data_IF_342135183003
#
_entry.id   IF_342135183003
#
_cell.length_a   1.000
_cell.length_b   1.000
_cell.length_c   1.000
_cell.angle_alpha   90.00
_cell.angle_beta   90.00
_cell.angle_gamma   90.00
#
_symmetry.space_group_name_H-M   'P 1'
#
loop_
_entity.id
_entity.type
_entity.pdbx_description
1 polymer ?
#
# COMPACT_ATOMS: atom_id res chain seq x y z
N UNK A 1 35.15 -18.70 -7.92
CA UNK A 1 34.16 -17.51 -7.32
C UNK A 1 33.21 -17.67 -8.09
N UNK A 2 32.05 -18.17 -7.43
CA UNK A 2 30.83 -17.76 -7.38
C UNK A 2 29.90 -17.00 -5.85
N UNK A 3 29.94 -15.81 -6.28
CA UNK A 3 29.68 -15.05 -5.34
C UNK A 3 28.07 -14.72 -4.96
N UNK A 4 28.06 -15.67 -4.32
CA UNK A 4 26.36 -15.87 -3.22
C UNK A 4 25.82 -14.38 -2.92
N UNK A 5 24.85 -14.25 -3.67
CA UNK A 5 24.05 -13.11 -3.59
C UNK A 5 22.97 -13.05 -2.63
N UNK A 6 23.32 -12.68 -1.34
CA UNK A 6 22.01 -12.96 -0.21
C UNK A 6 21.05 -12.14 -0.37
N UNK A 7 19.58 -12.34 -0.77
CA UNK A 7 18.35 -12.02 -1.00
C UNK A 7 18.25 -10.71 0.38
N UNK A 8 17.96 -9.54 -0.34
CA UNK A 8 17.68 -8.21 0.87
C UNK A 8 16.57 -8.55 1.05
N UNK A 9 16.40 -8.71 2.14
CA UNK A 9 15.52 -9.03 3.15
C UNK A 9 14.39 -7.76 2.70
N UNK A 10 13.33 -7.71 2.26
CA UNK A 10 12.52 -6.23 2.30
C UNK A 10 12.19 -6.23 3.58
N UNK A 11 11.86 -4.98 4.31
CA UNK A 11 11.78 -4.52 5.68
C UNK A 11 10.06 -4.32 5.44
N UNK A 12 9.36 -5.60 5.16
CA UNK A 12 7.95 -4.73 5.31
C UNK A 12 7.52 -4.26 6.00
N UNK A 13 7.24 -2.90 6.16
CA UNK A 13 6.61 -1.80 6.89
C UNK A 13 5.24 -2.27 7.63
N UNK A 14 5.84 -2.82 8.25
CA UNK A 14 4.28 -3.56 8.94
C UNK A 14 3.41 -2.55 9.73
N UNK A 15 2.74 -1.68 8.71
CA UNK A 15 1.21 -1.13 8.73
C UNK A 15 0.40 -2.01 9.48
N UNK A 16 0.61 -1.00 10.78
CA UNK A 16 -1.21 -1.85 11.70
C UNK A 16 -2.50 -1.79 10.58
N UNK A 17 -3.09 -1.81 10.25
CA UNK A 17 -4.47 -1.59 9.59
C UNK A 17 -4.06 -2.03 8.11
N UNK A 18 -3.43 -2.06 7.35
CA UNK A 18 -3.34 -2.44 5.89
C UNK A 18 -3.44 -3.75 5.48
N UNK A 19 -5.16 -4.10 5.41
CA UNK A 19 -4.78 -5.56 4.54
C UNK A 19 -4.19 -5.55 3.39
N UNK A 20 -2.89 -6.09 4.04
CA UNK A 20 -1.92 -6.09 2.46
C UNK A 20 -2.78 -7.22 1.52
N UNK A 21 -2.19 -7.34 0.47
CA UNK A 21 -2.68 -7.82 -1.23
C UNK A 21 -2.12 -9.37 -0.36
N UNK A 22 -1.11 -9.75 0.13
CA UNK A 22 -0.81 -11.04 0.42
C UNK A 22 -1.89 -11.47 2.33
N UNK A 23 -2.50 -10.73 2.50
CA UNK A 23 -3.64 -11.11 3.23
C UNK A 23 -5.24 -11.41 2.70
N UNK A 24 -5.32 -10.32 2.03
CA UNK A 24 -6.32 -10.99 0.94
C UNK A 24 -6.17 -11.89 0.42
N UNK A 25 -5.20 -12.52 -0.72
CA UNK A 25 -4.73 -13.80 -1.54
C UNK A 25 -4.53 -14.99 -0.24
N UNK A 26 -4.36 -14.73 0.92
CA UNK A 26 -4.49 -15.60 1.94
C UNK A 26 -5.77 -16.59 2.39
N UNK A 27 -6.28 -14.99 2.49
CA UNK A 27 -8.13 -15.53 2.77
C UNK A 27 -8.37 -15.98 2.01
N UNK A 28 -8.29 -15.69 0.62
CA UNK A 28 -8.81 -16.08 -0.87
C UNK A 28 -8.43 -17.80 -0.88
N UNK A 29 -7.39 -17.54 -0.33
CA UNK A 29 -7.07 -19.49 -0.63
C UNK A 29 -7.54 -20.43 0.56
N UNK A 30 -7.86 -19.60 1.62
CA UNK A 30 -8.65 -20.48 2.88
C UNK A 30 -10.10 -20.63 2.43
N UNK A 31 -10.82 -19.77 1.78
CA UNK A 31 -11.94 -19.68 1.48
C UNK A 31 -12.16 -21.08 0.25
N UNK A 32 -10.99 -21.02 -0.23
CA UNK A 32 -10.89 -22.24 -1.10
C UNK A 32 -10.96 -24.08 -0.97
N UNK A 33 -10.26 -23.28 0.65
CA UNK A 33 -10.08 -24.78 1.09
C UNK A 33 -10.90 -25.21 1.59
N UNK A 34 -12.31 -24.62 2.29
CA UNK A 34 -13.34 -24.02 2.72
C UNK A 34 -14.27 -24.69 1.68
N UNK A 35 -15.04 -26.29 1.68
CA UNK A 35 -16.08 -26.46 0.84
C UNK A 35 -16.85 -26.37 0.20
N UNK A 36 -16.65 -24.83 0.22
CA UNK A 36 -17.70 -24.12 -0.93
C UNK A 36 -17.88 -24.37 -1.87
N UNK A 37 -18.86 -24.74 -2.93
CA UNK A 37 -19.28 -24.46 -4.26
C UNK A 37 -18.67 -23.41 -5.04
N UNK A 38 -18.45 -23.63 -5.91
CA UNK A 38 -17.47 -22.40 -6.70
C UNK A 38 -18.51 -21.36 -6.95
N UNK A 39 -19.70 -21.34 -7.00
CA UNK A 39 -20.90 -20.25 -6.83
C UNK A 39 -20.60 -19.41 -5.54
N UNK A 40 -20.32 -19.97 -4.50
CA UNK A 40 -20.44 -19.22 -3.17
C UNK A 40 -18.70 -18.93 -2.89
N UNK A 41 -17.88 -19.69 -3.34
CA UNK A 41 -16.27 -19.07 -3.54
C UNK A 41 -16.35 -16.74 -4.11
N UNK A 42 -16.82 -17.18 -5.66
CA UNK A 42 -16.84 -16.43 -6.51
C UNK A 42 -18.00 -15.11 -5.77
N UNK A 43 -19.32 -15.54 -5.15
CA UNK A 43 -19.54 -15.04 -4.48
C UNK A 43 -18.78 -13.75 -3.19
N UNK A 44 -18.25 -14.99 -2.51
CA UNK A 44 -17.83 -14.15 -1.69
C UNK A 44 -16.39 -13.19 -2.13
N UNK A 45 -15.86 -13.75 -3.41
CA UNK A 45 -14.82 -12.64 -4.09
C UNK A 45 -15.33 -11.22 -4.38
N UNK A 46 -16.54 -11.70 -4.87
CA UNK A 46 -17.35 -10.42 -5.21
C UNK A 46 -17.49 -9.39 -3.75
N UNK A 47 -17.60 -10.54 -3.04
CA UNK A 47 -17.87 -9.38 -1.84
C UNK A 47 -17.06 -8.28 -1.10
N UNK A 48 -15.78 -9.11 -1.13
CA UNK A 48 -14.66 -8.80 -1.11
C UNK A 48 -13.74 -7.64 -1.57
N UNK A 49 -14.28 -7.69 -2.90
CA UNK A 49 -13.69 -6.32 -4.20
C UNK A 49 -14.40 -4.96 -3.29
N UNK A 50 -15.41 -4.28 -3.07
CA UNK A 50 -15.53 -3.10 -2.80
C UNK A 50 -14.72 -2.95 -1.30
N UNK A 51 -14.69 -3.86 -0.27
CA UNK A 51 -13.53 -3.43 0.93
C UNK A 51 -12.12 -3.33 0.60
N UNK A 52 -11.69 -4.18 -0.71
CA UNK A 52 -10.45 -4.00 -1.12
C UNK A 52 -10.00 -2.91 -2.32
N UNK A 53 -10.84 -2.63 -2.78
CA UNK A 53 -11.10 -1.38 -3.82
C UNK A 53 -10.97 0.04 -2.78
N UNK A 54 -12.04 0.01 -1.83
CA UNK A 54 -12.39 1.17 -1.11
C UNK A 54 -10.88 1.37 -0.09
N UNK A 55 -10.01 0.43 0.12
CA UNK A 55 -9.01 0.56 1.02
C UNK A 55 -7.68 0.92 0.11
N UNK A 56 -7.65 0.25 -0.99
CA UNK A 56 -6.78 0.53 -1.98
C UNK A 56 -6.99 2.78 -2.72
N UNK A 57 -8.15 2.77 -2.45
CA UNK A 57 -8.30 3.93 -3.20
C UNK A 57 -8.12 4.63 -2.04
N UNK A 58 -8.58 4.54 -0.89
CA UNK A 58 -8.30 5.52 0.31
C UNK A 58 -6.38 5.16 0.13
N UNK A 59 -5.70 4.62 0.24
CA UNK A 59 -4.57 4.52 0.62
C UNK A 59 -3.78 4.92 -0.90
N UNK A 60 -4.02 5.05 -1.75
CA UNK A 60 -3.47 5.84 -3.15
C UNK A 60 -3.65 7.43 -2.62
N UNK A 61 -5.23 7.56 -2.29
CA UNK A 61 -4.98 9.33 -1.44
C UNK A 61 -3.85 9.55 -0.65
N UNK A 62 -4.41 8.85 0.77
CA UNK A 62 -3.37 9.37 1.46
C UNK A 62 -1.60 9.35 0.95
N UNK A 63 -1.24 8.74 0.10
CA UNK A 63 -0.10 8.85 -0.71
C UNK A 63 0.15 10.34 -1.41
N UNK A 64 -0.84 10.20 -2.25
CA UNK A 64 -0.75 11.72 -2.90
C UNK A 64 -0.68 12.69 -1.71
N UNK A 65 -1.67 12.59 -1.34
CA UNK A 65 -1.88 13.88 0.21
C UNK A 65 -0.41 13.85 0.65
N UNK A 66 0.16 13.01 1.06
CA UNK A 66 2.15 12.80 1.88
C UNK A 66 2.88 13.41 0.63
N UNK A 67 2.79 12.90 -0.75
CA UNK A 67 3.41 13.61 -1.45
C UNK A 67 3.33 15.25 -1.88
N UNK A 68 2.22 15.67 -1.75
CA UNK A 68 1.37 16.74 -1.83
C UNK A 68 2.48 17.97 -1.08
N UNK A 69 1.82 17.42 0.69
CA UNK A 69 2.30 18.09 1.75
C UNK A 69 3.90 18.08 1.79
N UNK A 70 4.55 17.29 1.19
CA UNK A 70 5.97 17.34 1.08
C UNK A 70 6.99 18.13 0.30
N UNK A 71 6.34 18.37 -0.90
CA UNK A 71 6.11 19.16 -2.09
C UNK A 71 6.07 20.79 -1.77
N UNK A 72 4.59 21.22 -1.49
CA UNK A 72 4.49 22.26 -0.87
C UNK A 72 5.31 22.78 0.39
N UNK A 73 5.71 22.00 1.45
CA UNK A 73 6.91 22.36 2.38
C UNK A 73 8.45 22.78 1.84
N UNK A 74 8.83 22.02 0.87
CA UNK A 74 9.97 22.07 -0.02
C UNK A 74 9.86 23.36 -0.54
N UNK A 75 8.84 23.62 -1.28
CA UNK A 75 8.78 25.01 -2.14
C UNK A 75 8.31 25.62 -0.56
N UNK A 76 8.18 25.77 0.28
CA UNK A 76 7.85 26.76 1.40
C UNK A 76 9.55 27.18 1.75
N UNK A 77 10.40 26.66 1.85
CA UNK A 77 11.72 26.06 2.89
C UNK A 77 12.23 26.96 1.58
N UNK A 78 12.18 26.61 0.04
CA UNK A 78 12.91 27.50 -0.91
C UNK A 78 12.97 28.84 -1.19
N UNK A 79 11.64 29.31 -1.02
CA UNK A 79 10.98 30.82 -1.18
C UNK A 79 11.61 31.55 0.38
N UNK A 80 11.82 31.05 1.60
CA UNK A 80 12.19 31.29 2.55
C UNK A 80 13.44 31.68 2.73
N UNK A 81 14.22 31.01 2.17
CA UNK A 81 16.09 30.72 1.50
C UNK A 81 16.18 32.24 0.96
N UNK A 82 15.40 32.09 -0.55
CA UNK A 82 15.69 33.04 -1.40
C UNK A 82 15.71 34.20 -0.96
N UNK A 83 14.41 34.02 0.10
CA UNK A 83 14.60 36.01 0.72
C UNK A 83 15.49 36.10 1.94
N UNK A 84 16.44 35.11 2.69
CA UNK A 84 17.08 35.58 3.36
C UNK A 84 18.81 35.66 2.58
N UNK A 85 18.62 34.98 1.37
CA UNK A 85 19.86 35.21 0.82
C UNK A 85 19.89 36.23 -0.40
N UNK A 86 18.16 37.07 0.18
CA UNK A 86 18.65 38.70 -0.66
C UNK A 86 18.51 39.58 0.53
N UNK A 87 19.25 39.10 1.84
CA UNK A 87 19.39 40.24 2.79
C UNK A 87 20.32 40.52 3.15
#
# INVERSE_FOLDING_TARGET
NVETIKPRQEETMNIPGLITRDRCWSTLKDLERDSLTEKECVKEEWNLLPEFLQTEIKNQLCDLETKLHKEELSEGLKTELMLSVRK
#
